data_IF_011518535256
#
_entry.id   IF_011518535256
#
_cell.length_a   1.000
_cell.length_b   1.000
_cell.length_c   1.000
_cell.angle_alpha   90.00
_cell.angle_beta   90.00
_cell.angle_gamma   90.00
#
_symmetry.space_group_name_H-M   'P 1'
#
loop_
_entity.id
_entity.type
_entity.pdbx_description
1 polymer ?
#
# COMPACT_ATOMS: atom_id res chain seq x y z
N UNK A 1 -25.99 -24.63 2.06
CA UNK A 1 -25.23 -25.73 2.82
C UNK A 1 -24.96 -25.40 4.21
N UNK A 2 -24.34 -24.31 4.72
CA UNK A 2 -23.41 -23.25 5.63
C UNK A 2 -25.18 -23.18 7.04
N UNK A 3 -26.30 -22.66 5.55
CA UNK A 3 -27.52 -22.40 6.63
C UNK A 3 -28.23 -23.84 6.99
N UNK A 4 -28.20 -24.64 6.56
CA UNK A 4 -28.49 -25.97 7.35
C UNK A 4 -27.66 -26.77 8.71
N UNK A 5 -26.85 -26.51 8.62
CA UNK A 5 -25.76 -26.49 9.43
C UNK A 5 -25.85 -26.19 10.73
N UNK A 6 -26.07 -24.67 10.30
CA UNK A 6 -26.54 -23.91 11.46
C UNK A 6 -27.96 -23.78 12.21
N UNK A 7 -28.75 -23.89 11.35
CA UNK A 7 -30.58 -24.09 11.85
C UNK A 7 -30.03 -25.68 12.13
N UNK A 8 -29.66 -26.59 12.66
CA UNK A 8 -29.25 -28.07 13.17
C UNK A 8 -28.24 -28.24 14.26
N UNK A 9 -28.12 -26.94 14.95
CA UNK A 9 -26.90 -26.74 15.61
C UNK A 9 -25.55 -27.30 15.28
N UNK A 10 -25.51 -28.17 14.52
CA UNK A 10 -24.12 -28.57 13.61
C UNK A 10 -23.18 -27.72 13.77
N UNK A 11 -22.37 -26.49 14.28
CA UNK A 11 -21.77 -25.67 13.29
C UNK A 11 -20.14 -26.13 12.78
N UNK A 12 -19.45 -27.23 13.25
CA UNK A 12 -18.41 -28.04 12.91
C UNK A 12 -18.49 -27.95 11.42
N UNK A 13 -19.21 -29.32 10.39
CA UNK A 13 -19.47 -29.49 9.55
C UNK A 13 -19.65 -28.36 8.83
N UNK A 14 -20.32 -27.24 8.99
CA UNK A 14 -20.98 -26.05 8.06
C UNK A 14 -19.50 -25.23 8.23
N UNK A 15 -18.79 -25.19 9.26
CA UNK A 15 -17.95 -24.37 9.30
C UNK A 15 -16.45 -24.62 8.31
N UNK A 16 -16.40 -25.67 8.50
CA UNK A 16 -15.33 -26.48 7.49
C UNK A 16 -15.99 -26.55 6.47
N UNK A 17 -16.89 -26.57 5.51
CA UNK A 17 -17.62 -26.56 4.22
C UNK A 17 -17.05 -25.01 3.97
N UNK A 18 -17.29 -23.75 4.73
CA UNK A 18 -17.25 -22.84 4.73
C UNK A 18 -15.56 -21.93 4.59
N UNK A 19 -15.00 -22.94 5.45
CA UNK A 19 -13.34 -22.67 5.40
C UNK A 19 -12.54 -22.73 3.84
N UNK A 20 -13.61 -23.72 3.49
CA UNK A 20 -12.67 -24.59 2.35
C UNK A 20 -12.79 -23.50 0.92
N UNK A 21 -13.91 -22.88 0.89
CA UNK A 21 -14.51 -21.99 -0.36
C UNK A 21 -13.66 -20.35 0.25
N UNK A 22 -13.08 -20.09 1.19
CA UNK A 22 -12.61 -18.75 1.86
C UNK A 22 -11.58 -18.24 0.53
N UNK A 23 -10.82 -19.23 0.06
CA UNK A 23 -9.77 -18.86 -0.74
C UNK A 23 -10.23 -18.48 -2.51
N UNK A 24 -11.69 -18.11 -2.38
CA UNK A 24 -12.60 -17.53 -3.49
C UNK A 24 -12.66 -15.88 -3.56
N UNK A 25 -12.23 -15.83 -2.35
CA UNK A 25 -12.22 -14.18 -1.67
C UNK A 25 -11.00 -13.90 -2.14
N UNK A 26 -9.81 -14.46 -1.96
CA UNK A 26 -8.51 -13.77 -2.50
C UNK A 26 -8.44 -13.95 -3.70
N UNK A 27 -8.90 -14.65 -4.65
CA UNK A 27 -8.89 -14.74 -5.79
C UNK A 27 -9.96 -13.42 -6.51
N UNK A 28 -11.03 -13.14 -5.49
CA UNK A 28 -11.34 -11.85 -6.06
C UNK A 28 -10.90 -10.67 -6.12
N UNK A 29 -10.02 -10.89 -5.10
CA UNK A 29 -9.38 -9.79 -4.56
C UNK A 29 -8.48 -9.38 -5.86
N UNK A 30 -7.31 -10.46 -6.21
CA UNK A 30 -6.79 -10.56 -7.27
C UNK A 30 -7.18 -10.23 -8.74
N UNK A 31 -8.66 -10.12 -8.83
CA UNK A 31 -9.20 -10.11 -10.21
C UNK A 31 -10.06 -8.85 -9.32
N UNK A 32 -10.30 -8.47 -8.76
CA UNK A 32 -11.17 -6.80 -8.45
C UNK A 32 -11.12 -5.52 -9.59
N UNK A 33 -10.06 -5.20 -9.61
CA UNK A 33 -9.04 -4.17 -9.85
C UNK A 33 -8.84 -4.43 -11.86
N UNK A 34 -9.13 -5.39 -12.56
CA UNK A 34 -8.76 -6.09 -13.86
C UNK A 34 -10.56 -5.58 -14.07
N UNK A 35 -12.03 -5.99 -13.13
CA UNK A 35 -12.64 -5.81 -13.02
C UNK A 35 -13.67 -4.48 -13.36
N UNK A 36 -12.58 -3.79 -12.21
CA UNK A 36 -12.86 -1.94 -12.53
C UNK A 36 -12.61 -1.60 -13.69
N UNK A 37 -11.55 -1.88 -13.76
CA UNK A 37 -10.93 -1.16 -14.73
C UNK A 37 -11.94 -2.14 -16.11
N UNK A 38 -11.94 -2.58 -16.46
CA UNK A 38 -13.50 -3.55 -17.68
C UNK A 38 -14.39 -2.76 -17.76
N UNK A 39 -14.79 -2.36 -16.39
CA UNK A 39 -16.38 -1.78 -15.97
C UNK A 39 -15.91 -0.64 -16.74
N UNK A 40 -14.55 0.50 -16.09
CA UNK A 40 -14.86 1.61 -16.31
C UNK A 40 -14.80 1.88 -17.95
N UNK A 41 -13.98 0.49 -19.02
CA UNK A 41 -13.85 0.73 -19.84
C UNK A 41 -14.74 0.65 -20.88
N UNK A 42 -15.96 -0.58 -20.48
CA UNK A 42 -17.17 -0.43 -20.78
C UNK A 42 -18.07 0.38 -20.84
N UNK A 43 -18.25 0.93 -19.73
CA UNK A 43 -18.66 2.77 -19.64
C UNK A 43 -18.19 3.82 -20.26
N UNK A 44 -17.27 3.42 -20.79
CA UNK A 44 -16.61 4.33 -21.84
C UNK A 44 -16.71 4.27 -23.33
N UNK A 45 -16.86 2.97 -23.74
CA UNK A 45 -16.50 2.52 -25.30
C UNK A 45 -17.96 2.04 -25.23
N UNK A 46 -19.07 1.33 -24.55
CA UNK A 46 -20.36 0.75 -25.18
C UNK A 46 -21.67 1.26 -24.23
N UNK A 47 -21.98 2.31 -25.36
CA UNK A 47 -23.57 3.12 -24.90
C UNK A 47 -24.45 1.98 -24.84
N UNK A 48 -25.16 1.00 -25.30
CA UNK A 48 -25.82 -0.25 -24.61
C UNK A 48 -25.61 -0.84 -23.57
N UNK A 49 -24.52 -1.03 -23.15
CA UNK A 49 -23.85 -1.17 -21.54
C UNK A 49 -24.24 -0.54 -20.44
N UNK A 50 -23.67 0.86 -21.08
CA UNK A 50 -23.95 2.14 -20.06
C UNK A 50 -25.59 2.23 -19.81
N UNK A 51 -26.56 1.96 -20.89
CA UNK A 51 -27.85 2.56 -20.66
C UNK A 51 -28.45 1.34 -20.13
N UNK A 52 -27.87 0.32 -20.06
CA UNK A 52 -28.34 -1.05 -19.12
C UNK A 52 -27.91 -1.00 -17.97
N UNK A 53 -26.75 -0.64 -17.57
CA UNK A 53 -26.51 -0.26 -16.16
C UNK A 53 -27.31 0.70 -15.52
N UNK A 54 -27.67 1.75 -16.18
CA UNK A 54 -28.23 2.65 -15.39
C UNK A 54 -30.06 2.32 -15.11
N UNK A 55 -30.34 1.43 -16.13
CA UNK A 55 -31.62 0.90 -15.50
C UNK A 55 -31.63 -0.13 -14.73
N UNK A 56 -30.65 -1.09 -14.70
CA UNK A 56 -30.19 -1.86 -13.76
C UNK A 56 -30.27 -1.40 -12.09
N UNK A 57 -29.67 -0.39 -12.10
CA UNK A 57 -28.97 0.62 -10.95
C UNK A 57 -30.82 1.00 -10.10
N UNK A 58 -31.90 1.43 -11.50
CA UNK A 58 -32.49 2.10 -10.28
C UNK A 58 -33.95 0.75 -10.42
N UNK A 59 -33.43 -0.06 -10.08
CA UNK A 59 -34.37 -1.31 -9.63
C UNK A 59 -34.21 -1.25 -8.03
N UNK A 60 -35.53 -1.68 -6.80
CA UNK A 60 -35.14 -1.53 -5.49
C UNK A 60 -34.25 -2.45 -4.90
N UNK A 61 -33.83 -2.95 -5.50
CA UNK A 61 -32.55 -4.46 -5.43
C UNK A 61 -31.44 -3.68 -4.82
N UNK A 62 -31.04 -2.54 -5.35
CA UNK A 62 -29.92 -2.34 -5.51
C UNK A 62 -29.85 -0.89 -4.78
N UNK A 63 -30.84 -0.85 -3.85
CA UNK A 63 -30.69 0.02 -2.66
C UNK A 63 -30.08 1.22 -3.26
N UNK A 64 -29.87 2.20 -4.28
CA UNK A 64 -29.54 3.35 -4.59
C UNK A 64 -28.32 3.43 -4.58
N UNK A 65 -27.97 1.86 -4.57
CA UNK A 65 -26.20 1.96 -5.01
C UNK A 65 -25.60 1.55 -6.42
N UNK A 66 -24.80 2.15 -7.12
CA UNK A 66 -24.03 1.69 -8.13
C UNK A 66 -23.65 0.09 -8.33
N UNK A 67 -23.00 0.08 -9.30
CA UNK A 67 -22.54 -1.42 -9.54
C UNK A 67 -20.88 -1.15 -8.99
N UNK A 68 -20.65 -0.59 -9.14
CA UNK A 68 -18.78 0.26 -8.53
C UNK A 68 -18.89 -0.38 -7.00
N UNK A 69 -20.04 0.45 -6.30
CA UNK A 69 -20.18 0.34 -5.17
C UNK A 69 -20.34 -0.97 -4.58
N UNK A 70 -20.70 -2.06 -5.34
CA UNK A 70 -21.19 -3.21 -4.95
C UNK A 70 -20.17 -4.12 -5.30
N UNK A 71 -19.13 -3.80 -6.31
CA UNK A 71 -17.90 -5.34 -6.56
C UNK A 71 -17.09 -4.93 -4.85
N UNK A 72 -16.67 -3.95 -4.09
CA UNK A 72 -15.58 -4.44 -2.94
C UNK A 72 -16.56 -5.39 -1.81
N UNK A 73 -18.12 -5.34 -2.00
CA UNK A 73 -18.87 -5.70 -0.79
C UNK A 73 -18.63 -7.58 -0.47
N UNK A 74 -18.02 -8.03 -1.24
CA UNK A 74 -17.42 -9.70 -1.15
C UNK A 74 -16.41 -9.13 0.05
N UNK A 75 -14.84 -8.59 -0.30
CA UNK A 75 -14.15 -8.05 0.57
C UNK A 75 -14.34 -7.56 1.94
N UNK A 76 -15.52 -6.79 2.06
CA UNK A 76 -15.89 -6.35 3.39
C UNK A 76 -17.10 -7.46 3.89
N UNK A 77 -17.39 -8.34 3.55
CA UNK A 77 -18.41 -9.49 3.87
C UNK A 77 -16.79 -10.62 4.55
N UNK A 78 -15.85 -10.50 3.99
CA UNK A 78 -14.58 -11.17 4.94
C UNK A 78 -14.52 -10.60 5.47
N UNK A 79 -14.27 -9.43 5.95
CA UNK A 79 -13.52 -8.56 7.86
C UNK A 79 -14.65 -8.81 8.37
N UNK A 80 -16.36 -8.99 7.98
CA UNK A 80 -17.18 -9.44 8.88
C UNK A 80 -17.38 -10.41 9.51
N UNK A 81 -16.91 -11.49 8.77
CA UNK A 81 -16.59 -12.92 8.93
C UNK A 81 -15.56 -13.38 9.79
N UNK A 82 -14.75 -12.58 9.85
CA UNK A 82 -13.32 -12.51 10.63
C UNK A 82 -13.67 -12.18 12.46
N UNK A 83 -14.39 -10.80 12.31
CA UNK A 83 -14.63 -10.10 13.40
C UNK A 83 -16.26 -11.56 13.98
N UNK A 84 -17.13 -11.75 13.67
CA UNK A 84 -17.86 -12.78 13.81
C UNK A 84 -17.02 -13.99 14.19
N UNK A 85 -16.19 -14.41 13.57
CA UNK A 85 -16.24 -15.95 14.28
C UNK A 85 -14.86 -15.61 15.46
N UNK A 86 -14.43 -14.54 15.55
CA UNK A 86 -13.10 -14.49 16.77
C UNK A 86 -14.35 -13.85 17.94
N UNK A 87 -15.78 -13.25 17.40
CA UNK A 87 -16.05 -12.71 18.79
C UNK A 87 -17.10 -13.76 18.89
N UNK A 88 -17.63 -15.02 18.21
CA UNK A 88 -18.26 -16.44 18.87
C UNK A 88 -17.81 -17.38 19.26
N UNK A 89 -15.91 -17.10 19.10
CA UNK A 89 -14.97 -17.83 19.51
C UNK A 89 -14.73 -17.65 21.24
N UNK A 90 -14.40 -15.82 21.55
CA UNK A 90 -14.59 -15.62 22.74
C UNK A 90 -15.52 -15.97 23.69
N UNK A 91 -16.85 -16.26 22.90
CA UNK A 91 -17.54 -16.11 23.47
C UNK A 91 -18.03 -17.41 24.01
N UNK A 92 -16.79 -18.55 23.31
CA UNK A 92 -17.17 -20.27 23.23
C UNK A 92 -16.22 -20.63 24.37
N UNK A 93 -17.13 -21.52 25.52
CA UNK A 93 -16.15 -22.34 26.58
C UNK A 93 -15.20 -23.14 26.24
N UNK A 94 -13.62 -22.69 26.41
CA UNK A 94 -12.86 -23.71 25.96
C UNK A 94 -13.16 -25.30 26.44
N UNK A 95 -13.65 -25.77 27.51
CA UNK A 95 -14.09 -27.08 27.15
C UNK A 95 -14.95 -27.72 25.66
N UNK A 96 -15.37 -26.97 25.43
CA UNK A 96 -16.76 -27.18 24.29
C UNK A 96 -15.95 -28.08 23.24
N UNK A 97 -16.69 -28.74 22.20
CA UNK A 97 -16.27 -29.68 21.46
C UNK A 97 -16.30 -28.81 19.90
N UNK A 98 -16.98 -27.80 20.13
CA UNK A 98 -16.88 -26.38 19.02
C UNK A 98 -16.08 -25.36 18.86
N UNK A 99 -15.57 -25.24 20.39
CA UNK A 99 -14.32 -24.36 20.72
C UNK A 99 -13.25 -24.40 19.38
N UNK A 100 -12.92 -25.73 19.06
CA UNK A 100 -11.46 -26.14 18.30
C UNK A 100 -12.24 -25.69 16.98
N UNK A 101 -13.14 -25.88 16.83
CA UNK A 101 -13.60 -25.67 15.55
C UNK A 101 -14.05 -24.43 15.05
N UNK A 102 -13.91 -23.81 15.98
CA UNK A 102 -13.98 -22.51 15.68
C UNK A 102 -12.86 -21.79 15.55
N UNK A 103 -12.14 -22.31 16.29
CA UNK A 103 -10.58 -21.86 16.56
C UNK A 103 -10.06 -22.11 15.24
N UNK A 104 -9.96 -23.21 14.26
CA UNK A 104 -9.98 -23.35 13.02
C UNK A 104 -10.45 -22.53 12.45
N UNK A 105 -11.57 -22.32 11.95
CA UNK A 105 -12.44 -21.39 11.34
C UNK A 105 -11.95 -19.82 11.39
N UNK A 106 -11.63 -19.71 12.17
CA UNK A 106 -10.80 -18.21 12.87
C UNK A 106 -9.56 -17.97 12.18
N UNK A 107 -8.95 -19.04 11.96
CA UNK A 107 -7.38 -19.13 11.89
C UNK A 107 -7.68 -19.31 9.93
N UNK A 108 -8.33 -19.94 9.34
CA UNK A 108 -8.79 -19.94 8.11
C UNK A 108 -9.00 -18.54 7.47
N UNK A 109 -10.41 -17.84 8.10
CA UNK A 109 -10.52 -16.67 7.83
C UNK A 109 -9.42 -15.71 7.81
N UNK A 110 -8.50 -15.48 8.67
CA UNK A 110 -7.63 -14.98 9.08
C UNK A 110 -6.76 -14.61 7.90
N UNK A 111 -5.84 -15.90 7.54
CA UNK A 111 -5.16 -16.75 6.85
C UNK A 111 -5.76 -15.78 5.62
N UNK A 112 -6.64 -16.28 4.99
CA UNK A 112 -7.33 -15.54 3.87
C UNK A 112 -6.76 -14.09 3.44
N UNK A 113 -7.58 -12.82 4.81
CA UNK A 113 -7.52 -11.58 5.18
C UNK A 113 -6.31 -11.11 5.16
N UNK A 114 -5.32 -11.78 5.37
CA UNK A 114 -3.80 -11.65 5.42
C UNK A 114 -3.57 -11.49 4.10
N UNK A 115 -3.76 -12.52 3.03
CA UNK A 115 -3.69 -12.59 1.94
C UNK A 115 -4.23 -11.78 1.08
N UNK A 116 -5.87 -11.19 1.28
CA UNK A 116 -6.55 -10.35 0.40
C UNK A 116 -5.86 -8.98 0.95
N UNK A 117 -5.09 -8.94 2.39
CA UNK A 117 -4.39 -7.29 2.51
C UNK A 117 -3.16 -7.30 2.09
N UNK A 118 -2.22 -8.48 1.72
CA UNK A 118 -1.18 -8.67 0.90
C UNK A 118 -1.40 -8.12 -0.93
N UNK A 119 -2.78 -9.00 -1.13
CA UNK A 119 -2.72 -8.09 -2.68
C UNK A 119 -2.89 -6.42 -2.78
N UNK A 120 -3.72 -6.63 -2.05
CA UNK A 120 -3.96 -4.89 -1.60
C UNK A 120 -2.58 -3.85 -1.33
N UNK A 121 -1.86 -4.12 -0.52
CA UNK A 121 -0.82 -3.46 -0.41
C UNK A 121 0.02 -3.43 -1.58
N UNK A 122 0.57 -4.66 -2.19
CA UNK A 122 1.51 -5.29 -3.20
C UNK A 122 0.82 -3.77 -4.42
N UNK A 123 -0.51 -3.88 -4.40
CA UNK A 123 -1.07 -2.95 -5.53
C UNK A 123 -0.99 -1.59 -4.90
N UNK A 124 -0.81 -1.12 -4.51
CA UNK A 124 -1.11 -0.14 -3.59
C UNK A 124 0.15 0.08 -3.85
N UNK A 125 1.32 -0.31 -3.62
CA UNK A 125 2.81 -0.10 -4.27
C UNK A 125 3.26 -0.44 -5.74
N UNK A 126 2.58 -0.85 -6.05
CA UNK A 126 3.00 -0.96 -7.69
C UNK A 126 2.58 0.10 -8.13
N UNK A 127 1.32 0.99 -7.68
CA UNK A 127 1.14 2.45 -8.12
C UNK A 127 1.36 3.20 -7.86
N UNK A 128 2.14 3.47 -6.07
CA UNK A 128 3.47 4.11 -6.21
C UNK A 128 4.61 4.81 -6.71
N UNK A 129 5.31 3.27 -7.31
CA UNK A 129 6.06 3.20 -8.13
C UNK A 129 6.06 3.49 -9.75
N UNK A 130 5.25 3.52 -10.21
CA UNK A 130 4.27 3.41 -11.43
C UNK A 130 3.93 5.48 -10.94
N UNK A 131 3.93 6.05 -10.32
CA UNK A 131 3.19 7.21 -9.89
C UNK A 131 4.91 7.97 -10.22
N UNK A 132 5.67 7.86 -9.15
CA UNK A 132 7.10 8.05 -9.29
C UNK A 132 8.24 8.03 -10.40
N UNK A 133 7.92 6.66 -10.95
CA UNK A 133 9.07 6.16 -12.58
C UNK A 133 7.97 7.10 -13.74
N UNK A 134 6.70 8.05 -13.62
CA UNK A 134 6.24 8.89 -14.26
C UNK A 134 6.88 10.11 -13.86
N UNK A 135 6.73 10.44 -12.67
CA UNK A 135 7.28 11.66 -12.14
C UNK A 135 8.96 12.21 -12.93
N UNK A 136 9.59 10.87 -12.66
CA UNK A 136 10.94 11.27 -13.45
C UNK A 136 11.53 11.45 -14.37
N UNK A 137 12.43 12.11 -14.93
CA UNK A 137 12.39 12.58 -16.36
C UNK A 137 13.18 11.59 -17.21
N UNK A 138 13.31 11.25 -18.59
CA UNK A 138 13.73 9.98 -19.11
C UNK A 138 13.25 8.47 -18.21
N UNK A 139 13.88 7.22 -18.93
CA UNK A 139 13.85 6.16 -18.15
C UNK A 139 15.41 5.23 -17.66
N UNK A 140 16.35 6.53 -17.78
CA UNK A 140 17.36 6.23 -16.81
C UNK A 140 17.35 5.14 -15.43
N UNK A 141 16.30 6.23 -14.85
CA UNK A 141 16.54 5.45 -13.40
C UNK A 141 15.03 4.27 -13.25
N UNK A 142 15.19 3.21 -13.34
CA UNK A 142 14.66 2.36 -13.20
C UNK A 142 13.85 1.93 -11.50
N UNK A 143 12.58 2.33 -11.43
CA UNK A 143 12.22 2.32 -10.15
C UNK A 143 11.07 1.04 -10.06
N UNK A 144 10.42 1.17 -11.74
CA UNK A 144 9.59 -0.51 -11.02
C UNK A 144 10.80 -1.86 -11.34
N UNK A 145 10.73 -2.33 -10.40
CA UNK A 145 11.60 -3.76 -10.19
C UNK A 145 11.10 -4.37 -8.92
N UNK A 146 11.17 -5.78 -9.02
CA UNK A 146 10.78 -6.62 -8.84
C UNK A 146 11.25 -6.65 -6.57
N UNK A 147 10.21 -6.53 -6.41
CA UNK A 147 10.83 -7.03 -4.82
C UNK A 147 10.92 -5.33 -4.21
N UNK A 148 11.01 -4.90 -5.24
CA UNK A 148 11.40 -2.70 -4.48
C UNK A 148 9.57 -2.64 -3.67
N UNK A 149 9.58 -1.72 -2.59
CA UNK A 149 8.79 -0.99 -1.98
C UNK A 149 8.81 0.02 -2.07
N UNK A 150 7.85 1.25 -2.35
CA UNK A 150 7.88 2.46 -1.37
C UNK A 150 8.09 3.04 -0.33
N UNK A 151 8.69 3.46 0.26
CA UNK A 151 8.20 4.16 1.73
C UNK A 151 7.87 5.68 1.73
N UNK A 152 8.52 6.28 0.86
CA UNK A 152 8.52 7.96 1.22
C UNK A 152 9.11 8.80 0.42
N UNK A 153 8.37 10.22 0.32
CA UNK A 153 9.08 10.84 0.15
C UNK A 153 9.06 12.32 0.17
N UNK A 154 9.98 13.18 0.05
CA UNK A 154 9.91 15.04 0.18
C UNK A 154 10.74 15.47 -0.25
N UNK A 155 11.02 16.99 0.53
CA UNK A 155 12.00 17.77 0.15
C UNK A 155 12.99 17.63 1.05
N UNK A 156 14.15 17.70 1.05
CA UNK A 156 15.24 17.93 2.04
C UNK A 156 16.49 19.37 1.27
N UNK A 157 17.01 19.67 2.42
CA UNK A 157 18.12 20.54 1.79
C UNK A 157 19.30 19.66 1.96
N UNK A 158 19.77 19.66 0.80
CA UNK A 158 21.09 18.92 1.36
C UNK A 158 22.94 20.07 1.24
N UNK A 159 23.07 19.51 2.63
CA UNK A 159 24.47 20.61 2.75
C UNK A 159 25.91 20.02 1.93
N UNK A 160 26.21 21.30 1.58
CA UNK A 160 27.66 20.95 0.74
C UNK A 160 28.41 20.99 1.37
N UNK A 161 29.28 20.50 0.73
CA UNK A 161 30.64 20.06 1.72
C UNK A 161 31.64 21.86 2.32
N UNK A 162 31.73 22.91 1.04
CA UNK A 162 32.63 23.77 1.16
C UNK A 162 31.69 24.95 0.44
N UNK A 163 31.59 26.25 1.66
CA UNK A 163 31.40 27.67 0.72
C UNK A 163 30.23 27.60 0.05
N UNK A 164 28.81 26.51 -0.21
CA UNK A 164 28.00 26.60 -1.54
C UNK A 164 26.38 26.96 -0.79
N UNK A 165 25.47 27.14 -1.20
CA UNK A 165 24.14 27.39 -0.55
C UNK A 165 23.27 25.96 -0.21
N UNK A 166 22.82 26.10 0.53
CA UNK A 166 21.66 24.33 0.57
C UNK A 166 21.30 24.63 -0.72
N UNK A 167 21.66 23.14 -1.22
CA UNK A 167 20.18 22.85 -2.18
C UNK A 167 19.03 22.14 -1.95
N UNK A 168 17.87 22.63 -1.92
CA UNK A 168 16.96 21.60 -2.01
C UNK A 168 16.02 20.91 -3.01
N UNK A 169 16.10 19.67 -2.31
CA UNK A 169 15.94 18.29 -3.68
C UNK A 169 14.83 17.76 -3.06
N UNK A 170 14.33 16.73 -3.99
CA UNK A 170 12.81 16.13 -3.94
C UNK A 170 13.96 14.68 -3.82
N UNK A 171 13.67 14.03 -2.74
CA UNK A 171 13.50 12.44 -2.84
C UNK A 171 12.46 11.57 -2.29
N UNK A 172 13.08 10.53 -2.62
CA UNK A 172 12.54 9.07 -3.06
C UNK A 172 13.08 8.13 -1.77
N UNK A 173 12.72 7.89 -0.99
CA UNK A 173 12.77 6.18 -0.38
C UNK A 173 12.24 4.93 -0.80
N UNK A 174 12.97 4.20 -1.22
CA UNK A 174 12.18 2.77 -1.60
C UNK A 174 13.51 1.72 -0.39
N UNK A 175 12.58 0.52 -0.17
CA UNK A 175 13.08 -0.23 0.23
C UNK A 175 14.78 -1.08 0.00
N UNK A 176 15.17 -0.44 -0.93
CA UNK A 176 16.71 -1.05 -1.55
C UNK A 176 17.24 -0.24 -1.96
N UNK A 177 16.93 1.60 -2.21
CA UNK A 177 17.29 2.63 -3.07
C UNK A 177 17.37 4.01 -2.38
N UNK A 178 18.23 5.39 -2.23
CA UNK A 178 16.92 6.06 -2.28
C UNK A 178 17.74 7.56 -3.28
N UNK A 179 16.14 7.69 -3.91
CA UNK A 179 16.98 8.54 -4.94
C UNK A 179 17.00 10.22 -4.82
N UNK A 180 17.64 10.84 -5.24
CA UNK A 180 18.11 12.21 -5.05
C UNK A 180 17.51 12.92 -6.20
N UNK A 181 16.56 13.79 -6.38
CA UNK A 181 16.12 14.58 -7.78
C UNK A 181 15.88 15.94 -7.81
N UNK A 182 16.48 16.71 -8.89
CA UNK A 182 15.62 18.19 -9.13
C UNK A 182 14.71 18.39 -9.89
N UNK A 183 13.93 19.62 -10.06
CA UNK A 183 13.07 20.44 -10.35
C UNK A 183 13.63 20.10 -12.07
N UNK A 184 13.28 19.63 -13.73
CA UNK A 184 13.35 20.10 -14.51
C UNK A 184 13.30 21.24 -14.81
N UNK A 185 13.83 22.49 -15.73
CA UNK A 185 13.50 23.41 -15.96
C UNK A 185 12.19 23.73 -15.81
N UNK A 186 11.63 24.83 -15.56
CA UNK A 186 10.30 25.24 -16.11
C UNK A 186 9.51 25.35 -17.27
N UNK A 187 10.73 26.36 -17.87
CA UNK A 187 10.37 26.15 -19.53
C UNK A 187 11.10 25.20 -20.36
N UNK A 188 10.71 23.85 -19.96
CA UNK A 188 11.39 22.59 -20.67
C UNK A 188 10.05 22.50 -21.16
N UNK A 189 9.60 22.45 -22.93
CA UNK A 189 8.63 22.26 -23.27
C UNK A 189 7.95 20.78 -23.28
N UNK A 190 8.68 19.45 -22.97
CA UNK A 190 8.07 18.34 -22.43
C UNK A 190 8.17 17.85 -21.27
N UNK A 191 8.59 18.69 -20.27
CA UNK A 191 9.04 18.27 -18.74
C UNK A 191 9.59 18.88 -17.76
N UNK A 192 8.72 19.92 -18.21
CA UNK A 192 8.53 20.67 -16.72
C UNK A 192 8.01 20.56 -15.79
N UNK A 193 7.04 19.73 -15.09
CA UNK A 193 6.22 19.10 -14.15
C UNK A 193 7.51 17.74 -13.92
N UNK A 194 8.05 17.62 -14.13
CA UNK A 194 9.00 16.15 -14.24
C UNK A 194 10.27 16.72 -13.23
N UNK A 195 11.33 15.62 -12.36
CA UNK A 195 12.12 15.85 -11.70
C UNK A 195 13.45 14.80 -12.68
N UNK A 196 14.04 15.64 -12.50
CA UNK A 196 15.45 14.74 -12.99
C UNK A 196 16.39 14.21 -11.68
N UNK A 197 16.50 12.77 -12.12
CA UNK A 197 17.06 12.16 -11.24
C UNK A 197 18.35 12.56 -11.30
N UNK A 198 19.50 12.59 -10.20
CA UNK A 198 20.74 13.54 -9.80
C UNK A 198 21.45 12.01 -9.15
N UNK A 199 20.57 11.52 -8.16
CA UNK A 199 22.02 10.72 -7.78
C UNK A 199 21.23 9.17 -7.48
N UNK A 200 21.18 8.29 -7.35
CA UNK A 200 20.73 6.53 -6.61
C UNK A 200 21.82 6.23 -5.96
N UNK A 201 21.28 5.87 -5.01
CA UNK A 201 22.04 5.68 -3.55
C UNK A 201 21.55 4.32 -2.89
N UNK A 202 22.62 2.96 -3.10
CA UNK A 202 21.81 2.01 -2.92
C UNK A 202 22.06 1.59 -1.20
N UNK A 203 20.83 1.36 -0.70
CA UNK A 203 20.63 1.56 0.82
C UNK A 203 21.46 0.61 1.64
N UNK A 204 21.89 -0.89 1.26
CA UNK A 204 22.84 -1.64 1.73
C UNK A 204 24.09 -1.70 1.88
N UNK A 205 24.66 -0.37 1.47
CA UNK A 205 25.87 0.37 1.88
C UNK A 205 25.59 1.38 2.70
N UNK A 206 24.45 1.76 3.19
CA UNK A 206 24.36 3.11 3.88
C UNK A 206 24.47 3.13 5.62
N UNK A 207 25.12 4.04 6.65
CA UNK A 207 24.74 4.34 7.64
C UNK A 207 24.24 5.52 7.57
N UNK A 208 23.10 5.55 8.43
CA UNK A 208 21.96 6.86 9.30
C UNK A 208 22.52 7.01 10.34
N UNK A 209 23.09 7.91 10.30
CA UNK A 209 23.14 9.27 11.65
C UNK A 209 22.57 10.16 11.88
N UNK A 210 22.13 10.48 13.13
CA UNK A 210 21.74 11.73 13.39
C UNK A 210 22.45 13.00 14.09
N UNK A 211 22.88 14.13 13.45
CA UNK A 211 24.28 14.60 13.46
C UNK A 211 23.70 15.43 15.08
N UNK A 212 22.52 16.32 14.56
CA UNK A 212 21.53 16.97 15.70
C UNK A 212 20.46 16.88 15.33
N UNK A 213 19.49 17.74 16.72
CA UNK A 213 17.84 17.89 16.38
C UNK A 213 17.73 16.72 17.86
N UNK A 214 18.14 16.37 18.41
CA UNK A 214 17.85 15.65 19.89
C UNK A 214 16.65 17.09 20.77
N UNK A 215 16.95 17.46 20.78
CA UNK A 215 16.44 18.49 21.57
C UNK A 215 15.35 19.30 20.76
N UNK A 216 14.42 20.23 21.16
CA UNK A 216 13.44 21.13 21.10
C UNK A 216 13.75 22.18 19.69
N UNK A 217 14.68 22.02 19.09
CA UNK A 217 15.11 22.96 17.77
C UNK A 217 14.09 22.95 16.96
N UNK A 218 14.20 24.03 16.29
CA UNK A 218 13.87 23.92 15.33
C UNK A 218 14.46 23.12 13.74
N UNK A 219 14.35 22.01 14.03
CA UNK A 219 14.70 20.80 12.49
C UNK A 219 15.97 20.40 13.26
N UNK A 220 16.67 19.34 12.54
CA UNK A 220 17.61 18.69 12.43
C UNK A 220 18.58 18.28 10.93
N UNK A 221 19.66 17.22 11.42
CA UNK A 221 20.56 16.80 10.55
C UNK A 221 20.82 15.81 10.40
N UNK A 222 20.55 15.08 9.35
CA UNK A 222 21.50 13.63 9.38
C UNK A 222 22.32 13.38 8.73
N UNK A 223 23.48 12.67 8.78
CA UNK A 223 24.72 12.11 7.97
C UNK A 223 24.15 10.51 7.22
N UNK A 224 24.14 10.30 5.79
CA UNK A 224 23.85 9.42 5.13
C UNK A 224 25.39 9.27 4.55
N UNK A 225 26.15 7.89 5.36
CA UNK A 225 27.17 7.63 4.69
C UNK A 225 27.31 5.99 3.77
N UNK A 226 28.07 6.65 2.61
CA UNK A 226 28.20 5.46 1.45
C UNK A 226 29.76 5.47 1.61
N UNK A 227 30.03 4.15 0.94
CA UNK A 227 31.54 4.11 0.80
C UNK A 227 32.15 4.84 0.07
N UNK A 228 31.69 5.77 -0.75
CA UNK A 228 32.70 6.87 -1.30
C UNK A 228 31.93 8.25 -1.57
N UNK A 229 31.16 8.30 -0.31
CA UNK A 229 30.26 9.52 -0.62
C UNK A 229 29.77 9.51 1.22
N UNK A 230 29.58 11.17 1.63
CA UNK A 230 28.51 11.32 2.69
C UNK A 230 27.19 12.24 2.56
N UNK A 231 26.34 12.23 2.53
CA UNK A 231 25.37 12.91 2.33
C UNK A 231 24.68 13.32 3.52
N UNK A 232 24.60 15.00 3.39
CA UNK A 232 24.86 16.11 4.77
C UNK A 232 22.88 16.29 4.31
N UNK A 233 21.61 15.87 5.05
CA UNK A 233 20.33 16.24 4.89
C UNK A 233 19.64 16.70 6.05
N UNK A 234 19.38 18.43 5.47
CA UNK A 234 18.46 18.74 6.90
C UNK A 234 17.39 19.08 6.15
N UNK A 235 16.01 19.23 7.60
CA UNK A 235 14.99 19.81 7.34
C UNK A 235 14.92 21.11 8.36
N UNK A 236 14.17 22.15 8.36
CA UNK A 236 13.21 23.10 9.53
C UNK A 236 12.63 22.29 10.30
N UNK A 237 11.94 21.46 9.97
CA UNK A 237 11.25 20.71 11.07
C UNK A 237 11.65 19.55 11.39
N UNK A 238 11.52 19.82 12.72
CA UNK A 238 11.94 18.78 14.00
C UNK A 238 11.08 16.90 13.67
N UNK A 239 10.09 17.17 13.43
CA UNK A 239 8.96 16.09 13.03
C UNK A 239 9.01 15.16 11.97
N UNK A 240 9.69 16.22 10.52
CA UNK A 240 9.73 15.53 9.27
C UNK A 240 11.38 15.04 9.67
N UNK A 241 12.05 15.78 9.86
CA UNK A 241 13.74 15.02 9.75
C UNK A 241 13.42 13.95 11.06
N UNK A 242 12.79 13.14 11.84
CA UNK A 242 12.64 12.82 13.32
C UNK A 242 11.89 11.19 12.15
N UNK A 243 10.86 11.60 11.08
CA UNK A 243 10.26 10.74 10.80
C UNK A 243 11.11 10.21 9.63
N UNK A 244 11.94 11.00 9.25
CA UNK A 244 13.05 10.68 7.98
C UNK A 244 14.13 9.73 8.23
N UNK A 245 14.99 10.11 9.77
CA UNK A 245 15.50 9.20 10.25
C UNK A 245 15.09 7.41 10.60
N UNK A 246 13.59 7.56 11.47
CA UNK A 246 12.73 6.43 10.99
C UNK A 246 12.97 5.77 10.01
N UNK A 247 12.51 6.39 8.76
CA UNK A 247 12.23 5.62 7.76
C UNK A 247 13.32 5.45 6.95
N UNK A 248 14.73 5.90 6.97
CA UNK A 248 15.56 5.40 6.69
C UNK A 248 16.71 4.40 7.54
N UNK A 249 16.47 4.48 8.77
CA UNK A 249 17.03 3.20 9.43
C UNK A 249 16.30 1.73 9.45
N UNK A 250 14.89 2.33 9.26
CA UNK A 250 14.05 0.88 8.55
C UNK A 250 14.51 0.30 7.50
N UNK A 251 14.70 1.24 6.88
CA UNK A 251 14.78 1.27 4.86
C UNK A 251 16.43 0.09 4.66
N UNK A 252 17.36 0.53 5.85
CA UNK A 252 18.67 0.37 5.67
C UNK A 252 18.89 -1.29 6.66
N UNK A 253 19.32 -1.96 6.14
CA UNK A 253 19.36 -3.51 6.20
C UNK A 253 20.49 -3.94 5.20
#
# INVERSE_FOLDING_TARGET
VLSLHLERGNLGPGLEHFCQNLELYGHYAENLEQAKETLKEQLRKNKSFRRFKKLQETRPQFQGRKLEDLLPLPLQRLHQYKHFLRDLLENTSPDSAEYQKLAKAVKSVSEVSRWVQDIIRKRENSLQLLRVQKLLKGQRTQVLTPGRWYIREGWLLVVPSKGEELKRRMFFLFSDIFIATKPCHPLHLLNSNKLACQAVYPLHQCVVDKVFGHTQSQGGLLSLSFPHKTLLLMSSNQQDIDDWYRSLTAAVR
#
